data_IF_191632253758
#
_entry.id   IF_191632253758
#
_cell.length_a   1.000
_cell.length_b   1.000
_cell.length_c   1.000
_cell.angle_alpha   90.00
_cell.angle_beta   90.00
_cell.angle_gamma   90.00
#
_symmetry.space_group_name_H-M   'P 1'
#
loop_
_entity.id
_entity.type
_entity.pdbx_description
1 polymer ?
#
# COMPACT_ATOMS: atom_id res chain seq x y z
N UNK A 1 -2.49 -40.95 2.07
CA UNK A 1 -1.26 -39.65 2.48
C UNK A 1 -0.08 -40.16 2.96
N UNK A 2 0.59 -39.56 2.12
CA UNK A 2 2.08 -39.88 2.42
C UNK A 2 2.85 -39.15 3.71
N UNK A 3 3.83 -39.62 4.70
CA UNK A 3 4.39 -38.75 5.18
C UNK A 3 4.93 -37.23 4.47
N UNK A 4 5.81 -37.91 3.27
CA UNK A 4 6.17 -36.29 2.30
C UNK A 4 4.77 -35.67 2.03
N UNK A 5 3.65 -35.85 1.87
CA UNK A 5 2.68 -34.74 1.20
C UNK A 5 1.84 -34.18 3.15
N UNK A 6 2.01 -35.03 4.02
CA UNK A 6 1.73 -34.23 4.95
C UNK A 6 2.51 -32.81 5.34
N UNK A 7 4.02 -33.16 5.16
CA UNK A 7 5.20 -32.46 5.39
C UNK A 7 5.12 -31.02 4.62
N UNK A 8 5.03 -31.50 3.44
CA UNK A 8 4.75 -30.82 2.33
C UNK A 8 4.09 -29.49 2.80
N UNK A 9 2.78 -29.88 2.64
CA UNK A 9 1.37 -29.41 2.97
C UNK A 9 1.86 -28.46 4.32
N UNK A 10 2.40 -28.96 5.31
CA UNK A 10 2.20 -27.68 6.48
C UNK A 10 3.19 -27.07 6.43
N UNK A 11 4.39 -27.59 6.04
CA UNK A 11 5.76 -26.27 5.36
C UNK A 11 4.77 -24.98 4.21
N UNK A 12 4.40 -25.78 3.12
CA UNK A 12 4.27 -24.04 2.36
C UNK A 12 2.93 -23.89 3.07
N UNK A 13 1.96 -24.56 3.61
CA UNK A 13 0.85 -23.67 4.53
C UNK A 13 1.47 -22.56 5.13
N UNK A 14 2.66 -22.72 6.51
CA UNK A 14 3.20 -20.98 7.20
C UNK A 14 3.97 -20.58 6.44
N UNK A 15 4.38 -21.21 5.21
CA UNK A 15 5.40 -20.38 4.27
C UNK A 15 4.31 -19.08 3.86
N UNK A 16 2.97 -20.07 3.51
CA UNK A 16 2.24 -18.97 3.04
C UNK A 16 1.21 -18.27 3.78
N UNK A 17 1.15 -18.43 5.23
CA UNK A 17 0.63 -17.58 5.90
C UNK A 17 1.73 -16.37 6.54
N UNK A 18 3.13 -16.89 6.45
CA UNK A 18 4.06 -15.49 6.80
C UNK A 18 4.19 -14.62 5.51
N UNK A 19 4.26 -14.78 4.33
CA UNK A 19 4.41 -14.32 3.32
C UNK A 19 2.79 -13.32 2.77
N UNK A 20 1.77 -14.02 3.20
CA UNK A 20 0.22 -12.99 3.56
C UNK A 20 -0.01 -12.11 4.16
N UNK A 21 1.01 -12.49 5.57
CA UNK A 21 1.09 -11.61 6.68
C UNK A 21 2.10 -10.59 6.42
N UNK A 22 3.69 -10.30 5.99
CA UNK A 22 4.00 -9.95 5.08
C UNK A 22 3.57 -8.91 4.22
N UNK A 23 2.32 -8.97 3.26
CA UNK A 23 2.26 -8.16 2.18
C UNK A 23 1.57 -7.90 3.00
N UNK A 24 0.28 -8.07 3.80
CA UNK A 24 -0.39 -7.14 4.25
C UNK A 24 -0.02 -6.31 5.22
N UNK A 25 0.75 -6.60 6.38
CA UNK A 25 1.73 -5.49 6.88
C UNK A 25 2.21 -4.57 6.26
N UNK A 26 2.98 -4.88 5.48
CA UNK A 26 3.76 -3.66 4.38
C UNK A 26 2.98 -2.94 3.39
N UNK A 27 1.89 -3.57 3.12
CA UNK A 27 0.95 -2.74 2.33
C UNK A 27 0.38 -1.64 3.00
N UNK A 28 -0.62 -2.04 4.65
CA UNK A 28 -0.86 -1.25 5.58
C UNK A 28 0.33 -0.42 6.08
N UNK A 29 1.73 -0.49 6.15
CA UNK A 29 2.16 0.88 6.66
C UNK A 29 2.62 1.84 5.49
N UNK A 30 2.19 1.19 4.31
CA UNK A 30 2.80 2.11 2.58
C UNK A 30 1.42 3.42 2.85
N UNK A 31 0.36 2.52 3.06
CA UNK A 31 -1.12 2.98 2.72
C UNK A 31 -1.38 4.21 4.11
N UNK A 32 -0.93 3.64 5.45
CA UNK A 32 -1.12 4.68 6.36
C UNK A 32 0.07 5.68 6.24
N UNK A 33 1.04 5.35 5.66
CA UNK A 33 2.16 6.54 5.34
C UNK A 33 1.62 7.39 4.54
N UNK A 34 1.23 6.99 3.67
CA UNK A 34 0.47 7.67 2.26
C UNK A 34 -0.50 8.62 2.58
N UNK A 35 -1.33 8.14 3.21
CA UNK A 35 -2.62 9.11 3.77
C UNK A 35 -1.96 10.35 5.13
N UNK A 36 -1.13 9.94 5.95
CA UNK A 36 -0.40 10.56 6.09
C UNK A 36 0.69 11.72 5.43
N UNK A 37 1.41 11.57 5.01
CA UNK A 37 1.53 11.94 3.36
C UNK A 37 1.05 13.43 3.04
N UNK A 38 -0.01 12.66 2.24
CA UNK A 38 -1.32 13.59 1.69
C UNK A 38 -1.73 14.49 2.46
N UNK A 39 -2.46 14.33 3.82
CA UNK A 39 -2.83 15.23 4.93
C UNK A 39 -1.75 16.46 5.23
N UNK A 40 -0.16 15.90 5.40
CA UNK A 40 0.81 17.16 5.59
C UNK A 40 0.86 17.82 4.87
N UNK A 41 1.14 17.02 3.37
CA UNK A 41 1.14 18.51 2.11
C UNK A 41 0.26 19.11 1.95
N UNK A 42 -1.36 18.63 2.66
CA UNK A 42 -2.15 19.14 2.43
C UNK A 42 -2.35 20.77 3.10
N UNK A 43 -1.84 20.62 4.49
CA UNK A 43 -1.91 21.25 5.63
C UNK A 43 -0.26 22.16 5.56
N UNK A 44 0.72 22.13 4.96
CA UNK A 44 1.54 22.68 4.64
C UNK A 44 1.45 23.76 3.32
N UNK A 45 0.60 23.18 2.54
CA UNK A 45 -0.16 24.31 1.68
C UNK A 45 -1.12 25.08 1.98
N UNK A 46 -1.74 24.53 2.34
CA UNK A 46 -3.03 25.62 3.11
C UNK A 46 -1.98 26.73 4.05
N UNK A 47 -1.05 26.45 5.16
CA UNK A 47 -0.53 27.58 5.68
C UNK A 47 0.68 28.21 5.26
N UNK A 48 1.08 27.48 3.88
CA UNK A 48 2.16 28.35 3.76
C UNK A 48 0.94 29.45 2.98
N UNK A 49 -0.19 28.84 1.84
CA UNK A 49 -0.97 29.61 1.08
C UNK A 49 -1.56 30.97 2.31
N UNK A 50 -2.03 30.37 3.03
CA UNK A 50 -2.58 31.26 4.29
C UNK A 50 -1.27 32.34 4.36
N UNK A 51 -0.29 32.08 4.79
CA UNK A 51 0.78 32.89 5.56
C UNK A 51 0.82 33.79 4.23
N UNK A 52 1.53 33.63 2.70
CA UNK A 52 1.67 34.35 2.31
C UNK A 52 0.13 35.02 1.81
N UNK A 53 -1.06 34.96 1.94
CA UNK A 53 -2.22 35.63 1.80
C UNK A 53 -2.21 36.59 2.96
N UNK A 54 -1.74 36.31 4.47
CA UNK A 54 -1.85 37.37 5.18
C UNK A 54 -1.04 38.57 5.21
N UNK A 55 -1.78 39.52 4.73
CA UNK A 55 -1.54 41.14 4.36
C UNK A 55 -2.57 41.88 4.38
N UNK A 56 -2.47 43.40 5.07
CA UNK A 56 -3.07 44.45 5.24
C UNK A 56 -4.80 44.77 5.03
N UNK A 57 -4.09 44.85 3.36
CA UNK A 57 -4.96 45.32 2.79
C UNK A 57 -5.76 44.38 1.51
N UNK A 58 -6.09 43.19 2.25
CA UNK A 58 -6.67 42.01 1.49
C UNK A 58 -8.20 42.32 0.73
N UNK A 59 -7.97 41.83 -0.36
CA UNK A 59 -9.55 41.64 -1.20
C UNK A 59 -10.18 40.53 -1.96
N UNK A 60 -10.99 40.49 -1.80
CA UNK A 60 -11.39 39.11 -2.57
C UNK A 60 -10.94 38.58 -3.62
N UNK A 61 -10.78 39.73 -4.41
CA UNK A 61 -10.33 39.09 -6.20
C UNK A 61 -8.47 38.85 -5.86
N UNK A 62 -7.82 39.26 -4.79
CA UNK A 62 -6.46 39.00 -4.32
C UNK A 62 -6.65 37.39 -4.07
N UNK A 63 -7.52 37.05 -3.32
CA UNK A 63 -7.38 35.99 -2.79
C UNK A 63 -7.70 34.99 -3.85
N UNK A 64 -8.85 35.07 -4.31
CA UNK A 64 -9.13 34.32 -5.85
C UNK A 64 -8.02 34.06 -6.45
N UNK A 65 -7.22 35.16 -7.24
CA UNK A 65 -6.10 34.75 -7.81
C UNK A 65 -5.28 34.04 -7.32
N UNK A 66 -4.68 34.47 -6.02
CA UNK A 66 -3.70 33.50 -5.44
C UNK A 66 -4.06 31.64 -5.27
N UNK A 67 -5.59 31.65 -4.95
CA UNK A 67 -5.92 30.22 -4.80
C UNK A 67 -5.90 29.54 -6.68
N UNK A 68 -6.48 30.57 -7.79
CA UNK A 68 -5.89 29.73 -8.60
C UNK A 68 -4.88 29.91 -9.48
N UNK A 69 -3.67 31.01 -8.66
CA UNK A 69 -2.06 30.37 -9.00
C UNK A 69 -1.67 29.18 -7.98
N UNK A 70 -2.07 29.11 -6.78
CA UNK A 70 -1.85 27.87 -6.38
C UNK A 70 -2.41 26.59 -6.86
N UNK A 71 -3.69 26.46 -7.15
CA UNK A 71 -4.28 25.22 -7.56
C UNK A 71 -3.81 24.96 -9.01
N UNK A 72 -3.43 26.00 -10.42
CA UNK A 72 -2.68 25.71 -11.56
C UNK A 72 -1.39 25.01 -11.08
N UNK A 73 -0.51 25.20 -10.13
CA UNK A 73 0.60 25.19 -9.85
C UNK A 73 1.11 23.86 -8.61
N UNK A 74 -0.39 23.10 -8.41
CA UNK A 74 -0.39 22.25 -7.02
C UNK A 74 -1.43 20.90 -7.82
N UNK A 75 -1.31 19.81 -7.20
CA UNK A 75 -2.43 18.95 -7.28
C UNK A 75 -3.15 18.67 -6.27
N UNK A 76 -3.98 19.71 -6.46
CA UNK A 76 -5.36 19.59 -5.45
C UNK A 76 -6.43 18.87 -6.44
N UNK A 77 -7.78 18.43 -5.36
CA UNK A 77 -8.74 18.08 -5.65
C UNK A 77 -10.12 19.65 -5.78
N UNK A 78 -9.38 19.93 -4.46
CA UNK A 78 -10.44 21.45 -4.07
C UNK A 78 -9.60 22.24 -3.21
N UNK A 79 -9.62 23.75 -3.81
CA UNK A 79 -9.43 25.37 -3.07
C UNK A 79 -10.59 25.57 -2.56
N UNK A 80 -11.15 25.82 -1.45
CA UNK A 80 -12.32 26.36 -0.61
C UNK A 80 -12.01 27.59 -0.40
N UNK A 81 -12.53 29.49 -0.44
CA UNK A 81 -12.01 29.98 0.53
C UNK A 81 -13.48 29.85 1.58
N UNK A 82 -13.13 30.00 2.74
CA UNK A 82 -14.51 29.85 3.52
C UNK A 82 -14.67 31.18 4.61
N UNK A 83 -15.96 32.48 4.24
CA UNK A 83 -15.74 33.24 5.30
C UNK A 83 -16.05 32.84 6.80
N UNK A 84 -16.13 34.28 7.96
CA UNK A 84 -16.32 33.55 8.95
C UNK A 84 -17.65 33.34 9.43
N UNK A 85 -19.06 33.33 8.50
CA UNK A 85 -20.19 33.19 8.99
C UNK A 85 -20.28 31.66 8.26
N UNK A 86 -19.06 31.18 7.83
CA UNK A 86 -19.20 30.16 7.60
C UNK A 86 -19.61 29.71 5.63
N UNK A 87 -19.69 30.76 5.30
CA UNK A 87 -20.33 30.28 3.94
C UNK A 87 -19.26 30.63 2.56
N UNK A 88 -19.38 29.89 1.75
CA UNK A 88 -18.35 29.55 0.71
C UNK A 88 -18.74 30.29 -0.13
N UNK A 89 -17.21 31.39 -0.37
CA UNK A 89 -17.02 32.41 -1.11
C UNK A 89 -16.57 32.22 -2.48
N UNK A 90 -15.41 31.60 -2.47
CA UNK A 90 -14.57 31.30 -3.69
C UNK A 90 -14.25 29.59 -3.61
N UNK A 91 -14.47 28.64 -4.67
CA UNK A 91 -13.90 27.27 -4.71
C UNK A 91 -13.61 27.06 -6.25
N UNK A 92 -12.38 26.49 -6.37
CA UNK A 92 -11.76 25.85 -7.28
C UNK A 92 -11.56 24.26 -7.00
N UNK A 93 -12.36 23.33 -8.29
CA UNK A 93 -12.43 22.29 -8.10
C UNK A 93 -12.00 21.36 -9.54
N UNK A 94 -11.32 20.49 -9.44
CA UNK A 94 -10.97 19.73 -10.81
C UNK A 94 -12.32 18.36 -10.34
N UNK A 95 -12.60 18.13 -11.66
CA UNK A 95 -13.38 16.82 -11.88
C UNK A 95 -12.13 15.65 -11.57
N UNK A 96 -12.65 14.84 -10.48
CA UNK A 96 -11.70 13.45 -10.08
C UNK A 96 -11.84 12.37 -11.39
N UNK A 97 -10.79 12.46 -12.33
CA UNK A 97 -10.47 11.09 -13.33
C UNK A 97 -10.50 10.44 -12.10
N UNK A 98 -10.92 9.26 -12.02
CA UNK A 98 -10.64 8.24 -11.66
C UNK A 98 -9.30 7.49 -12.89
N UNK A 99 -8.20 7.43 -11.87
CA UNK A 99 -7.24 6.62 -12.82
C UNK A 99 -7.31 5.21 -13.14
N UNK A 100 -6.75 5.24 -13.92
CA UNK A 100 -6.94 3.52 -14.54
C UNK A 100 -6.77 2.17 -13.72
N UNK A 101 -7.32 2.22 -12.52
CA UNK A 101 -7.42 0.93 -11.63
C UNK A 101 -8.64 0.69 -11.54
N UNK A 102 -8.80 -1.10 -10.81
CA UNK A 102 -9.46 -1.83 -10.90
C UNK A 102 -10.79 -1.47 -9.72
N UNK A 103 -11.91 -1.50 -9.69
CA UNK A 103 -13.04 -0.65 -8.97
C UNK A 103 -12.61 -1.68 -7.59
N UNK A 104 -12.27 -2.87 -7.14
CA UNK A 104 -12.33 -3.68 -6.80
C UNK A 104 -10.97 -3.37 -5.47
N UNK A 105 -10.09 -2.78 -6.02
CA UNK A 105 -8.67 -2.35 -5.50
C UNK A 105 -9.67 -1.27 -4.44
N UNK A 106 -10.03 0.09 -5.02
CA UNK A 106 -10.49 0.99 -4.51
C UNK A 106 -11.41 0.94 -3.42
N UNK A 107 -12.58 0.00 -3.75
CA UNK A 107 -13.27 -0.45 -2.47
C UNK A 107 -11.92 -1.01 -1.42
N UNK A 108 -11.06 -1.87 -1.65
CA UNK A 108 -9.86 -2.59 -0.46
C UNK A 108 -9.62 -1.62 -0.07
N UNK A 109 -9.20 -0.47 -0.43
CA UNK A 109 -8.25 0.40 0.27
C UNK A 109 -8.98 1.52 0.68
N UNK A 110 -10.03 2.21 0.05
CA UNK A 110 -10.38 3.06 0.77
C UNK A 110 -10.26 3.79 1.70
N UNK A 111 -9.84 5.12 1.61
CA UNK A 111 -9.88 5.74 2.71
C UNK A 111 -10.36 7.39 2.56
N UNK A 112 -10.33 8.14 3.61
CA UNK A 112 -10.79 9.39 3.68
C UNK A 112 -9.49 10.39 3.46
N UNK A 113 -9.46 11.56 2.42
CA UNK A 113 -8.46 12.30 2.82
C UNK A 113 -8.95 13.44 3.63
N UNK A 114 -8.42 13.84 4.67
CA UNK A 114 -8.95 15.13 5.37
C UNK A 114 -8.99 16.43 5.00
N UNK A 115 -10.12 17.36 4.91
CA UNK A 115 -9.52 18.54 4.44
C UNK A 115 -8.90 19.02 5.04
N UNK A 116 -7.57 19.84 4.92
CA UNK A 116 -6.68 20.60 5.45
C UNK A 116 -7.04 21.96 5.43
N UNK A 117 -7.06 22.70 6.81
CA UNK A 117 -7.62 24.16 7.24
C UNK A 117 -6.36 24.91 7.69
N UNK A 118 -6.28 25.74 6.83
CA UNK A 118 -5.54 27.10 7.67
C UNK A 118 -7.17 28.51 7.88
N UNK A 119 -6.63 29.15 9.12
CA UNK A 119 -7.19 30.83 9.38
C UNK A 119 -6.66 31.99 8.66
N UNK A 120 -7.28 32.67 7.47
CA UNK A 120 -6.81 33.70 6.92
C UNK A 120 -6.89 34.85 8.01
N UNK A 121 -6.00 36.11 8.01
CA UNK A 121 -6.40 36.94 8.84
C UNK A 121 -6.07 38.49 7.64
N UNK A 122 -6.74 39.43 7.85
CA UNK A 122 -6.54 40.76 7.38
C UNK A 122 -5.89 41.50 8.61
N UNK A 123 -4.73 41.85 8.52
CA UNK A 123 -4.29 42.16 10.00
C UNK A 123 -4.53 41.35 11.35
N UNK A 124 -4.65 41.93 12.82
CA UNK A 124 -5.62 41.51 13.36
C UNK A 124 -6.85 40.57 13.17
N UNK A 125 -7.85 40.79 12.38
CA UNK A 125 -8.60 40.14 12.08
C UNK A 125 -8.88 39.17 11.47
N UNK A 126 -9.40 37.93 11.86
CA UNK A 126 -9.74 36.75 11.20
C UNK A 126 -10.39 37.17 10.51
N UNK A 127 -10.60 36.88 8.75
CA UNK A 127 -11.53 37.29 7.64
C UNK A 127 -12.11 36.31 6.41
N UNK A 128 -11.84 34.99 7.44
CA UNK A 128 -12.12 32.90 7.16
C UNK A 128 -11.26 31.93 7.12
N UNK A 129 -11.58 31.30 6.14
CA UNK A 129 -10.69 29.72 6.68
C UNK A 129 -10.59 29.38 5.18
N UNK A 130 -9.26 28.83 5.02
CA UNK A 130 -8.96 28.22 3.18
C UNK A 130 -9.01 26.75 3.75
N UNK A 131 -9.20 26.58 2.92
CA UNK A 131 -9.45 24.49 2.53
C UNK A 131 -8.78 23.89 1.71
N UNK A 132 -7.97 23.02 1.93
CA UNK A 132 -7.19 22.69 0.63
C UNK A 132 -7.86 20.97 0.72
N UNK A 133 -8.12 20.60 -0.58
CA UNK A 133 -8.16 18.94 -0.48
C UNK A 133 -7.47 18.17 -1.51
N UNK A 134 -6.59 17.43 -1.28
CA UNK A 134 -5.35 17.21 -2.16
C UNK A 134 -5.96 16.13 -3.08
N UNK A 135 -5.59 16.34 -4.59
CA UNK A 135 -5.99 14.96 -5.07
C UNK A 135 -5.69 13.70 -5.02
N UNK A 136 -6.81 12.74 -4.61
CA UNK A 136 -6.13 11.10 -4.04
C UNK A 136 -6.08 10.61 -5.44
N UNK A 137 -6.46 11.08 -6.66
CA UNK A 137 -6.06 10.19 -7.27
C UNK A 137 -4.42 9.37 -7.84
N UNK A 138 -3.85 10.28 -7.55
CA UNK A 138 -2.39 10.15 -7.92
C UNK A 138 -2.08 8.82 -6.83
N UNK A 139 -2.63 9.40 -5.55
CA UNK A 139 -2.28 8.39 -4.53
C UNK A 139 -2.58 6.91 -4.83
N UNK A 140 -3.93 6.93 -5.18
CA UNK A 140 -4.49 5.59 -5.14
C UNK A 140 -4.07 4.81 -6.69
N UNK A 141 -3.18 5.56 -7.54
CA UNK A 141 -2.40 5.01 -8.74
C UNK A 141 -1.26 4.39 -8.14
N UNK A 142 -0.67 5.31 -7.44
CA UNK A 142 0.46 4.62 -6.90
C UNK A 142 0.68 3.28 -5.96
N UNK A 143 -0.45 3.39 -5.08
CA UNK A 143 -1.06 2.40 -4.03
C UNK A 143 -1.17 1.06 -4.92
N UNK A 144 -1.80 0.94 -5.48
CA UNK A 144 -2.25 0.23 -6.73
C UNK A 144 -0.75 -0.56 -7.31
N UNK A 145 0.28 -0.21 -8.11
CA UNK A 145 1.34 -0.49 -8.57
C UNK A 145 2.26 -0.73 -7.56
N UNK A 146 2.50 -0.31 -6.55
CA UNK A 146 3.03 -0.78 -5.31
C UNK A 146 2.80 -2.28 -4.76
N UNK A 147 1.17 -2.28 -4.46
CA UNK A 147 0.48 -3.55 -4.16
C UNK A 147 1.17 -4.63 -5.54
N UNK A 148 0.47 -4.37 -6.51
CA UNK A 148 1.17 -5.40 -7.70
C UNK A 148 2.20 -5.66 -7.59
N UNK A 149 3.42 -4.80 -7.39
CA UNK A 149 5.05 -5.14 -7.29
C UNK A 149 5.31 -5.63 -5.97
N UNK A 150 4.23 -5.74 -5.20
CA UNK A 150 4.93 -6.21 -3.73
C UNK A 150 4.09 -8.20 -4.17
N UNK A 151 3.04 -7.95 -4.55
CA UNK A 151 2.27 -9.46 -5.36
C UNK A 151 3.06 -10.12 -6.19
N UNK A 152 4.17 -9.34 -6.99
CA UNK A 152 4.63 -10.00 -8.45
C UNK A 152 5.86 -10.68 -7.67
N UNK A 153 6.99 -9.48 -6.84
CA UNK A 153 8.18 -10.11 -5.80
C UNK A 153 7.47 -11.47 -5.10
N UNK A 154 6.42 -10.95 -4.14
CA UNK A 154 6.21 -12.17 -3.22
C UNK A 154 5.87 -13.55 -4.22
N UNK A 155 5.28 -13.29 -4.82
CA UNK A 155 4.80 -14.30 -5.68
C UNK A 155 6.06 -15.23 -6.78
N UNK A 156 6.95 -14.46 -7.04
CA UNK A 156 8.13 -15.23 -7.32
C UNK A 156 8.88 -15.99 -6.57
N UNK A 157 9.11 -14.90 -5.31
CA UNK A 157 9.49 -15.48 -4.22
C UNK A 157 9.03 -17.02 -3.99
N UNK A 158 7.77 -16.90 -3.86
CA UNK A 158 6.67 -18.45 -3.47
C UNK A 158 6.99 -19.72 -4.30
N UNK A 159 7.25 -19.39 -5.74
CA UNK A 159 7.34 -20.48 -7.06
C UNK A 159 8.87 -20.67 -6.38
N UNK A 160 9.82 -19.97 -6.42
CA UNK A 160 11.43 -19.73 -5.97
C UNK A 160 11.25 -21.17 -4.83
N UNK A 161 10.53 -20.67 -3.52
CA UNK A 161 10.57 -21.75 -2.56
C UNK A 161 9.92 -23.07 -2.93
N UNK A 162 8.93 -22.86 -3.58
CA UNK A 162 8.59 -24.23 -3.86
C UNK A 162 8.84 -25.03 -4.78
N UNK A 163 9.85 -24.87 -5.60
CA UNK A 163 11.08 -25.15 -6.60
C UNK A 163 11.87 -25.98 -5.56
N UNK A 164 12.50 -25.21 -4.56
CA UNK A 164 14.03 -25.59 -3.57
C UNK A 164 12.98 -26.42 -2.61
N UNK A 165 11.77 -25.94 -2.16
CA UNK A 165 11.12 -27.41 -1.49
C UNK A 165 11.15 -28.57 -2.12
N UNK A 166 10.53 -28.81 -3.23
CA UNK A 166 10.79 -29.97 -3.85
C UNK A 166 11.82 -30.50 -4.45
N UNK A 167 12.81 -29.56 -4.36
CA UNK A 167 14.36 -30.43 -4.79
C UNK A 167 14.74 -31.02 -3.73
N UNK A 168 14.48 -30.30 -2.48
CA UNK A 168 15.58 -30.90 -1.13
C UNK A 168 14.53 -32.12 -0.86
N UNK A 169 13.09 -31.96 -0.89
CA UNK A 169 12.25 -33.16 -0.38
C UNK A 169 12.63 -34.79 -1.48
N UNK A 170 12.89 -34.23 -2.97
CA UNK A 170 13.29 -35.27 -3.31
C UNK A 170 14.90 -36.09 -3.20
N UNK A 171 15.63 -34.72 -3.00
CA UNK A 171 16.76 -35.25 -2.34
C UNK A 171 17.30 -36.24 -0.97
N UNK A 172 16.65 -35.74 -0.03
CA UNK A 172 17.01 -35.94 1.47
C UNK A 172 15.99 -37.08 1.99
N UNK A 173 14.56 -37.51 1.08
CA UNK A 173 14.08 -38.75 1.25
C UNK A 173 13.76 -39.79 0.27
N UNK A 174 14.69 -39.50 -0.69
CA UNK A 174 15.05 -40.56 -1.65
C UNK A 174 16.12 -41.85 -0.84
N UNK A 175 17.16 -41.31 0.15
CA UNK A 175 17.23 -42.06 1.11
C UNK A 175 16.32 -43.19 1.79
N UNK A 176 15.21 -42.36 2.00
CA UNK A 176 14.37 -42.72 3.36
C UNK A 176 13.36 -44.06 2.97
N UNK A 177 13.29 -43.92 1.36
CA UNK A 177 12.57 -44.79 0.74
C UNK A 177 13.41 -46.17 0.61
N UNK A 178 14.65 -46.20 0.64
CA UNK A 178 15.66 -47.17 0.13
C UNK A 178 15.71 -47.94 1.69
N UNK A 179 15.53 -46.96 2.73
CA UNK A 179 15.85 -48.02 3.91
C UNK A 179 14.34 -48.67 4.16
N UNK A 180 13.44 -47.98 3.66
CA UNK A 180 12.38 -48.50 4.01
C UNK A 180 12.20 -50.22 2.99
N UNK A 181 12.55 -49.94 2.14
CA UNK A 181 12.89 -51.09 1.12
C UNK A 181 13.69 -52.44 1.36
N UNK A 182 14.73 -51.96 2.09
CA UNK A 182 15.52 -52.52 2.60
C UNK A 182 15.08 -53.57 3.55
N UNK A 183 14.78 -52.50 4.68
CA UNK A 183 13.67 -53.11 6.09
C UNK A 183 12.53 -54.32 6.12
N UNK A 184 11.73 -53.96 4.76
CA UNK A 184 10.61 -54.70 4.24
C UNK A 184 11.41 -56.18 3.54
N UNK A 185 12.51 -55.90 2.73
CA UNK A 185 12.93 -56.98 2.66
C UNK A 185 13.57 -57.94 3.26
N UNK A 186 14.38 -57.87 4.55
CA UNK A 186 14.72 -58.23 5.62
C UNK A 186 13.57 -59.19 5.82
N UNK A 187 12.46 -57.85 6.20
CA UNK A 187 11.18 -58.85 7.01
C UNK A 187 10.69 -60.06 6.00
N UNK A 188 10.69 -60.43 4.86
CA UNK A 188 11.10 -61.49 3.51
C UNK A 188 12.04 -62.42 3.93
N UNK A 189 12.72 -62.03 4.67
CA UNK A 189 14.34 -62.75 4.38
C UNK A 189 15.00 -62.60 3.53
N UNK A 190 14.83 -61.77 2.39
CA UNK A 190 15.38 -61.24 1.23
C UNK A 190 16.13 -60.40 1.86
N UNK A 191 17.49 -60.42 1.95
CA UNK A 191 18.81 -59.40 2.79
C UNK A 191 19.55 -58.94 1.13
N UNK A 192 18.41 -57.97 0.88
CA UNK A 192 19.13 -57.09 -0.21
C UNK A 192 20.66 -56.50 0.64
N UNK A 193 21.34 -56.21 0.07
CA UNK A 193 22.95 -55.37 0.32
C UNK A 193 22.98 -54.11 -0.16
N UNK A 194 22.56 -52.90 0.40
CA UNK A 194 22.98 -51.74 -0.13
C UNK A 194 24.96 -51.49 -0.61
N UNK A 195 25.19 -51.24 -1.79
CA UNK A 195 26.37 -51.07 -1.73
C UNK A 195 26.94 -49.52 -1.38
N UNK A 196 25.93 -48.26 -1.97
CA UNK A 196 25.90 -46.94 -1.49
C UNK A 196 24.85 -46.73 -0.80
N UNK A 197 25.84 -46.39 0.84
CA UNK A 197 25.24 -45.96 1.44
C UNK A 197 24.39 -44.67 1.48
N UNK A 198 23.64 -43.87 1.99
CA UNK A 198 22.53 -43.08 1.49
C UNK A 198 23.14 -41.47 2.23
N UNK A 199 24.36 -41.28 1.37
CA UNK A 199 24.66 -39.26 2.24
C UNK A 199 23.80 -38.41 1.66
#
# INVERSE_FOLDING_TARGET
>A
MTLYRQIAILVSGIFLILLSTILMVSFSIVKDSAQKELYENAQNSVSSLSLSLNSTDMTQGAIETMINASFDNGNYERITFVDIDNNKVYERTKEIQTANIPVWFEKFVAFEVPVAKAKLSSGWQVIGTLEILNNRSITYFQLYNIMMSMVIYLGLACIVFLLILSYIFHVILRPLLAIEKQAQAVMKNEFVIQEKLPW
#
